data_IF_146538755354
#
_entry.id   IF_146538755354
#
_cell.length_a   1.000
_cell.length_b   1.000
_cell.length_c   1.000
_cell.angle_alpha   90.00
_cell.angle_beta   90.00
_cell.angle_gamma   90.00
#
_symmetry.space_group_name_H-M   'P 1'
#
loop_
_entity.id
_entity.type
_entity.pdbx_description
1 polymer ?
#
# COMPACT_ATOMS: atom_id res chain seq x y z
N UNK A 1 -25.90 -23.00 2.31
CA UNK A 1 -24.65 -23.01 1.15
C UNK A 1 -23.30 -22.59 2.01
N UNK A 2 -22.40 -23.32 1.89
CA UNK A 2 -21.20 -22.76 2.10
C UNK A 2 -20.35 -22.12 1.08
N UNK A 3 -20.74 -21.02 1.07
CA UNK A 3 -19.37 -19.78 0.41
C UNK A 3 -17.66 -20.25 0.52
N UNK A 4 -17.69 -20.90 0.27
CA UNK A 4 -15.98 -20.91 -0.36
C UNK A 4 -15.62 -19.68 -0.78
N UNK A 5 -14.77 -18.90 0.36
CA UNK A 5 -14.32 -18.01 0.16
C UNK A 5 -12.99 -17.79 -0.21
N UNK A 6 -12.09 -17.23 -1.07
CA UNK A 6 -10.73 -17.03 -1.65
C UNK A 6 -10.22 -15.80 -1.37
N UNK A 7 -9.01 -16.03 -0.80
CA UNK A 7 -8.76 -14.48 0.04
C UNK A 7 -7.42 -14.43 -1.06
N UNK A 8 -7.09 -15.31 -1.30
CA UNK A 8 -5.63 -15.02 -1.96
C UNK A 8 -5.40 -14.29 -3.14
N UNK A 9 -6.81 -13.64 -3.66
CA UNK A 9 -6.73 -13.06 -5.01
C UNK A 9 -6.84 -11.13 -4.68
N UNK A 10 -7.22 -11.18 -3.06
CA UNK A 10 -7.61 -9.76 -2.87
C UNK A 10 -6.65 -9.77 -2.08
N UNK A 11 -5.84 -11.21 -1.61
CA UNK A 11 -5.22 -9.97 -0.23
C UNK A 11 -3.50 -10.86 -0.18
N UNK A 12 -2.56 -9.99 0.67
CA UNK A 12 -1.68 -10.59 0.41
C UNK A 12 -0.74 -10.69 2.09
N UNK A 13 0.27 -11.22 2.26
CA UNK A 13 0.93 -11.59 3.44
C UNK A 13 1.92 -11.34 3.25
N UNK A 14 3.08 -11.20 4.80
CA UNK A 14 4.28 -10.99 4.22
C UNK A 14 5.33 -11.93 3.53
N UNK A 15 5.32 -13.21 3.53
CA UNK A 15 6.03 -13.74 2.42
C UNK A 15 5.47 -13.28 1.10
N UNK A 16 4.44 -12.97 0.81
CA UNK A 16 3.76 -12.52 -0.79
C UNK A 16 4.70 -11.38 -1.03
N UNK A 17 4.39 -10.20 -0.18
CA UNK A 17 5.35 -9.03 -0.13
C UNK A 17 6.92 -9.16 -0.40
N UNK A 18 6.87 -9.74 0.26
CA UNK A 18 8.41 -10.20 0.05
C UNK A 18 8.61 -11.04 -1.76
N UNK A 19 8.12 -11.50 -1.62
CA UNK A 19 8.33 -11.96 -3.08
C UNK A 19 8.19 -11.03 -4.37
N UNK A 20 7.21 -9.93 -4.07
CA UNK A 20 6.74 -8.95 -4.84
C UNK A 20 7.87 -8.00 -5.03
N UNK A 21 8.83 -8.03 -4.01
CA UNK A 21 9.69 -6.70 -4.33
C UNK A 21 10.32 -6.88 -5.64
N UNK A 22 10.63 -5.54 -6.06
CA UNK A 22 10.92 -5.60 -7.46
C UNK A 22 10.58 -6.35 -8.45
N UNK A 23 9.35 -7.31 -8.70
CA UNK A 23 8.42 -7.53 -9.60
C UNK A 23 6.95 -7.02 -9.67
N UNK A 24 6.65 -5.94 -8.43
CA UNK A 24 5.48 -5.29 -9.40
C UNK A 24 5.48 -4.25 -8.29
N UNK A 25 4.57 -3.04 -8.87
CA UNK A 25 4.64 -1.69 -7.94
C UNK A 25 3.50 -1.78 -6.58
N UNK A 26 4.58 -1.76 -5.59
CA UNK A 26 3.96 -1.00 -4.39
C UNK A 26 3.41 -0.09 -3.95
N UNK A 27 2.06 0.17 -3.27
CA UNK A 27 1.61 1.43 -2.99
C UNK A 27 1.26 1.81 -1.29
N UNK A 28 1.89 2.46 -0.62
CA UNK A 28 1.96 3.26 0.67
C UNK A 28 0.87 4.09 0.96
N UNK A 29 -0.13 3.83 1.12
CA UNK A 29 -1.46 5.04 1.57
C UNK A 29 -1.09 5.81 2.34
N UNK A 30 -0.21 5.49 3.37
CA UNK A 30 -0.08 6.54 4.87
C UNK A 30 0.49 7.59 4.59
N UNK A 31 0.60 8.40 5.30
CA UNK A 31 0.58 9.61 5.16
C UNK A 31 2.36 10.10 4.87
N UNK A 32 2.66 11.13 4.28
CA UNK A 32 3.94 11.08 4.10
C UNK A 32 5.17 11.32 4.72
N UNK A 33 4.54 12.10 6.18
CA UNK A 33 5.32 11.04 7.42
C UNK A 33 5.68 10.30 8.29
N UNK A 34 4.81 9.22 7.86
CA UNK A 34 4.20 7.84 8.33
C UNK A 34 5.64 7.55 6.98
N UNK A 35 5.12 7.63 5.97
CA UNK A 35 6.11 7.11 4.59
C UNK A 35 7.46 7.27 4.67
N UNK A 36 8.12 8.52 5.21
CA UNK A 36 9.47 9.33 5.19
C UNK A 36 9.74 8.36 6.64
N UNK A 37 9.36 7.85 7.94
CA UNK A 37 9.59 7.54 9.16
C UNK A 37 9.48 8.48 9.58
N UNK A 38 9.21 9.70 9.74
CA UNK A 38 9.29 10.67 10.77
C UNK A 38 8.49 10.35 11.90
N UNK A 39 7.36 9.67 11.95
CA UNK A 39 6.15 9.15 12.70
C UNK A 39 5.90 7.41 12.33
N UNK A 40 5.97 6.97 13.56
CA UNK A 40 5.43 5.32 13.57
C UNK A 40 4.45 5.37 13.79
N UNK A 41 3.38 5.89 14.01
CA UNK A 41 1.94 6.05 14.69
C UNK A 41 1.17 6.78 14.21
N UNK A 42 0.19 6.58 13.84
CA UNK A 42 -1.15 7.78 13.89
C UNK A 42 -1.09 8.67 14.71
N UNK A 43 -1.46 10.01 14.91
CA UNK A 43 -1.88 10.65 15.85
C UNK A 43 -2.50 10.36 17.19
N UNK A 44 -3.82 9.80 16.68
CA UNK A 44 -4.81 9.25 17.57
C UNK A 44 -4.50 8.05 18.04
N UNK A 45 -3.83 6.90 17.72
CA UNK A 45 -3.21 5.57 18.00
C UNK A 45 -1.53 5.50 18.08
N UNK A 46 -1.62 6.40 19.23
CA UNK A 46 0.06 6.25 20.09
C UNK A 46 0.59 4.90 20.00
N UNK A 47 -0.64 3.88 20.80
CA UNK A 47 0.08 2.75 21.31
C UNK A 47 -0.22 1.74 20.12
N UNK A 48 -0.31 2.06 19.27
CA UNK A 48 -0.83 1.10 17.74
C UNK A 48 0.43 1.33 17.33
N UNK A 49 1.74 2.06 16.76
CA UNK A 49 2.85 2.06 16.16
C UNK A 49 3.75 0.91 16.13
N UNK A 50 4.52 1.18 15.20
CA UNK A 50 5.30 0.10 14.34
C UNK A 50 6.81 0.49 15.22
N UNK A 51 7.20 -0.62 15.92
CA UNK A 51 9.30 -0.11 16.36
C UNK A 51 9.93 0.46 15.12
N UNK A 52 9.73 0.24 14.04
CA UNK A 52 10.58 0.54 12.71
C UNK A 52 9.93 1.94 12.22
N UNK A 53 10.16 3.24 11.86
CA UNK A 53 9.96 4.09 10.69
C UNK A 53 10.46 3.57 9.11
N UNK A 54 9.76 4.71 8.30
CA UNK A 54 10.03 4.07 6.97
C UNK A 54 8.76 3.56 6.06
N UNK A 55 9.55 2.97 5.21
CA UNK A 55 8.41 2.20 4.02
C UNK A 55 9.16 1.32 3.89
N UNK A 56 8.34 0.40 2.93
CA UNK A 56 8.86 -0.52 1.97
C UNK A 56 9.95 -0.76 0.65
N UNK A 57 10.92 -1.08 -0.08
CA UNK A 57 11.45 -0.41 -0.65
C UNK A 57 10.80 -0.54 -1.99
N UNK A 58 10.72 0.08 -2.54
CA UNK A 58 10.16 0.60 -3.96
C UNK A 58 8.61 0.95 -4.27
N UNK A 59 8.12 0.88 -2.99
CA UNK A 59 6.89 1.42 -2.64
C UNK A 59 6.71 3.13 -3.37
N UNK A 60 5.48 3.75 -3.70
CA UNK A 60 5.41 4.48 -4.35
C UNK A 60 4.50 5.08 -3.64
N UNK A 61 4.63 6.63 -2.93
CA UNK A 61 4.08 7.07 -1.36
C UNK A 61 2.62 8.00 -2.09
N UNK A 62 1.24 7.38 -2.03
CA UNK A 62 0.25 7.89 -2.39
C UNK A 62 -0.75 7.81 -1.34
N UNK A 63 -1.12 9.26 -0.75
CA UNK A 63 -1.83 9.01 0.59
C UNK A 63 -3.62 8.43 0.15
N UNK A 64 -4.09 7.51 0.98
CA UNK A 64 -5.37 7.27 0.19
C UNK A 64 -6.42 8.77 0.65
N UNK A 65 -6.23 9.66 0.66
CA UNK A 65 -7.23 10.74 1.12
C UNK A 65 -7.06 11.48 -0.69
N UNK A 66 -6.02 11.08 -0.95
CA UNK A 66 -6.06 11.94 -2.39
C UNK A 66 -6.68 11.13 -3.03
N UNK A 67 -7.37 10.11 -2.90
CA UNK A 67 -8.43 9.82 -4.15
C UNK A 67 -10.01 9.56 -3.56
N UNK A 68 -10.18 10.78 -1.97
CA UNK A 68 -11.00 11.17 -1.73
C UNK A 68 -11.59 12.80 -2.28
N UNK A 69 -12.72 12.89 -2.30
CA UNK A 69 -13.09 14.18 -2.13
C UNK A 69 -13.94 14.74 -1.28
N UNK A 70 -13.42 16.41 -0.98
CA UNK A 70 -14.06 16.97 0.39
C UNK A 70 -15.32 16.40 0.67
N UNK A 71 -16.33 16.46 0.20
CA UNK A 71 -17.62 15.75 1.05
C UNK A 71 -17.52 14.27 1.02
N UNK A 72 -16.54 13.89 0.76
CA UNK A 72 -16.12 11.89 1.17
C UNK A 72 -16.23 11.35 0.04
N UNK A 73 -17.38 11.53 -1.22
CA UNK A 73 -16.97 10.30 -1.83
C UNK A 73 -15.84 10.36 -2.77
N UNK A 74 -15.94 9.35 -3.56
CA UNK A 74 -14.41 8.86 -4.30
C UNK A 74 -14.53 10.52 -5.52
N UNK A 75 -13.28 10.70 -5.85
CA UNK A 75 -12.89 11.53 -6.88
C UNK A 75 -13.45 10.53 -8.03
N UNK A 76 -13.33 11.93 -9.40
CA UNK A 76 -14.13 11.12 -10.45
C UNK A 76 -12.76 10.65 -11.04
N UNK A 77 -13.64 9.27 -12.15
CA UNK A 77 -12.37 8.54 -12.63
C UNK A 77 -11.66 8.93 -13.31
N UNK A 78 -11.28 9.96 -13.60
CA UNK A 78 -10.41 10.66 -14.65
C UNK A 78 -9.33 11.67 -13.96
N UNK A 79 -9.63 12.06 -12.29
CA UNK A 79 -8.78 12.35 -11.49
C UNK A 79 -8.15 11.29 -10.98
N UNK A 80 -8.61 9.81 -10.88
CA UNK A 80 -7.99 8.78 -10.09
C UNK A 80 -7.35 8.17 -11.32
N UNK A 81 -7.71 8.43 -12.50
CA UNK A 81 -6.71 7.93 -13.89
C UNK A 81 -5.20 8.89 -13.55
N UNK A 82 -5.40 10.18 -13.29
CA UNK A 82 -4.22 10.90 -13.24
C UNK A 82 -3.79 10.57 -12.17
N UNK A 83 -4.47 10.44 -11.09
CA UNK A 83 -3.45 9.98 -9.56
C UNK A 83 -2.48 8.46 -9.49
N UNK A 84 -3.46 7.72 -9.91
CA UNK A 84 -2.70 6.14 -10.11
C UNK A 84 -1.97 5.71 -11.12
N UNK A 85 -1.99 6.40 -12.44
CA UNK A 85 -1.78 5.91 -13.47
C UNK A 85 -0.64 7.28 -14.00
N UNK A 86 -0.64 8.34 -13.47
CA UNK A 86 -0.07 9.83 -13.93
C UNK A 86 1.06 9.70 -12.98
N UNK A 87 0.52 10.00 -11.86
CA UNK A 87 1.50 10.62 -10.38
C UNK A 87 2.53 9.02 -10.16
N UNK A 88 1.38 7.83 -9.76
CA UNK A 88 1.79 6.66 -9.41
C UNK A 88 3.00 5.90 -10.23
N UNK A 89 2.22 6.16 -11.80
CA UNK A 89 2.69 5.56 -12.82
C UNK A 89 2.13 4.11 -13.24
N UNK A 90 1.23 4.02 -12.40
CA UNK A 90 0.45 2.43 -12.54
C UNK A 90 0.38 1.83 -13.80
N UNK A 91 0.31 1.12 -14.62
CA UNK A 91 -0.26 0.81 -15.96
C UNK A 91 -1.22 -0.56 -15.46
N UNK A 92 -2.16 -0.68 -16.65
CA UNK A 92 -3.27 -1.46 -16.77
C UNK A 92 -2.50 -2.81 -16.80
N UNK A 93 -3.01 -4.23 -15.94
CA UNK A 93 -1.80 -5.29 -16.16
C UNK A 93 -1.11 -5.43 -15.20
N UNK A 94 -0.94 -4.12 -14.43
CA UNK A 94 0.45 -4.00 -13.31
C UNK A 94 -0.73 -5.27 -12.18
N UNK A 95 0.38 -6.42 -11.60
CA UNK A 95 -0.12 -6.54 -10.25
C UNK A 95 0.33 -5.63 -9.22
N UNK A 96 -0.46 -5.18 -8.80
CA UNK A 96 -0.40 -4.45 -7.85
C UNK A 96 -0.73 -4.54 -6.28
N UNK A 97 0.61 -4.38 -5.06
CA UNK A 97 -0.02 -4.41 -3.76
C UNK A 97 0.31 -3.12 -3.32
N UNK A 98 -1.35 -2.91 -2.15
CA UNK A 98 -1.47 -1.66 -1.67
C UNK A 98 -1.14 -2.05 -0.26
N UNK A 99 -0.48 -1.09 0.66
CA UNK A 99 -0.22 -1.33 2.10
C UNK A 99 -0.57 0.10 2.83
N UNK A 100 -1.12 0.00 4.65
CA UNK A 100 -0.79 1.38 5.09
C UNK A 100 -0.69 0.70 6.52
N UNK A 101 -1.12 0.77 7.54
CA UNK A 101 -0.96 0.70 8.91
C UNK A 101 -1.28 -1.13 9.42
N UNK A 102 -2.77 -0.83 9.11
CA UNK A 102 -3.48 -2.48 9.33
C UNK A 102 -4.02 -2.55 8.19
N UNK A 103 -3.93 -2.63 6.88
CA UNK A 103 -4.66 -3.10 5.95
C UNK A 103 -6.25 -2.07 5.82
N UNK A 104 -6.60 -1.09 6.49
CA UNK A 104 -7.66 -0.32 6.69
C UNK A 104 -7.83 0.52 5.58
N UNK A 105 -7.07 1.49 5.47
CA UNK A 105 -6.99 2.36 4.70
C UNK A 105 -6.54 2.12 3.05
N UNK A 106 -5.57 1.03 3.30
CA UNK A 106 -5.42 0.58 1.71
C UNK A 106 -6.56 -0.56 1.08
N UNK A 107 -7.85 -0.72 1.99
CA UNK A 107 -8.91 -1.42 1.31
C UNK A 107 -9.56 -0.55 0.08
N UNK A 108 -9.54 0.88 1.03
CA UNK A 108 -9.89 2.12 0.22
C UNK A 108 -9.19 1.79 -1.07
N UNK A 109 -7.56 2.27 -1.00
CA UNK A 109 -6.98 2.22 -2.78
C UNK A 109 -7.27 0.94 -3.25
N UNK A 110 -7.51 -0.26 -2.64
CA UNK A 110 -7.57 -1.52 -3.33
C UNK A 110 -9.05 -1.47 -4.29
N UNK A 111 -10.24 -1.07 -3.60
CA UNK A 111 -11.56 -0.86 -4.16
C UNK A 111 -11.78 0.27 -5.17
N UNK A 112 -10.56 1.75 -5.36
CA UNK A 112 -10.83 2.75 -6.41
C UNK A 112 -9.67 2.01 -7.20
N UNK A 113 -8.82 0.65 -7.14
CA UNK A 113 -8.02 0.26 -8.33
C UNK A 113 -8.88 -1.05 -8.68
N UNK A 114 -9.35 -1.57 -7.67
CA UNK A 114 -9.83 -2.57 -8.28
C UNK A 114 -11.36 -2.27 -9.23
N UNK A 115 -12.41 -1.44 -8.69
CA UNK A 115 -13.44 -1.50 -9.02
C UNK A 115 -14.00 -0.15 -9.82
N UNK A 116 -12.89 0.80 -9.62
CA UNK A 116 -13.30 1.89 -10.05
C UNK A 116 -12.57 2.29 -11.31
N UNK A 117 -11.22 1.87 -11.37
CA UNK A 117 -10.53 1.78 -11.97
C UNK A 117 -9.95 0.69 -13.47
N UNK A 118 -10.71 -0.58 -12.76
CA UNK A 118 -10.42 -2.00 -13.57
C UNK A 118 -9.05 -2.60 -13.71
N UNK A 119 -8.32 -2.39 -12.69
CA UNK A 119 -7.03 -3.49 -12.53
C UNK A 119 -7.63 -4.76 -12.00
N UNK A 120 -6.88 -5.68 -12.67
CA UNK A 120 -7.61 -7.22 -12.38
C UNK A 120 -6.38 -7.68 -11.58
N UNK A 121 -5.32 -7.43 -11.27
CA UNK A 121 -4.72 -8.41 -9.84
C UNK A 121 -4.20 -6.44 -9.28
N UNK A 122 -4.96 -6.92 -7.49
CA UNK A 122 -4.90 -6.04 -6.89
C UNK A 122 -4.90 -6.30 -5.69
N UNK A 123 -3.90 -6.47 -4.86
CA UNK A 123 -3.83 -7.58 -3.32
C UNK A 123 -3.79 -5.91 -2.22
N UNK A 124 -4.41 -6.29 -1.18
CA UNK A 124 -4.35 -5.83 -0.02
C UNK A 124 -3.05 -6.61 0.91
N UNK A 125 -2.28 -5.69 1.46
CA UNK A 125 -1.45 -6.41 2.57
C UNK A 125 -1.55 -6.09 3.61
N UNK A 126 -2.40 -7.57 4.27
CA UNK A 126 -3.07 -7.14 5.42
C UNK A 126 -2.66 -6.89 6.60
N UNK A 127 -1.36 -7.30 7.00
CA UNK A 127 -0.44 -7.27 8.23
C UNK A 127 0.24 -5.58 8.17
N UNK A 128 0.38 -5.21 6.42
CA UNK A 128 0.43 -3.72 6.49
C UNK A 128 1.83 -3.09 7.53
N UNK A 129 2.12 -2.09 7.90
CA UNK A 129 3.21 -1.31 8.50
C UNK A 129 3.19 -2.20 10.17
N UNK A 130 2.23 -2.34 10.56
CA UNK A 130 2.21 -3.02 12.23
C UNK A 130 2.92 -4.17 11.59
N UNK A 131 2.93 -5.41 11.16
CA UNK A 131 3.83 -6.44 10.94
C UNK A 131 4.76 -6.16 10.51
N UNK A 132 4.81 -5.24 9.02
CA UNK A 132 6.52 -5.40 8.44
C UNK A 132 7.38 -4.52 9.40
N UNK A 133 7.13 -3.44 10.47
CA UNK A 133 7.97 -2.60 10.84
C UNK A 133 8.31 -2.81 12.12
N UNK A 134 7.89 -4.02 12.60
CA UNK A 134 7.94 -4.86 13.45
C UNK A 134 8.19 -6.22 13.36
N UNK A 135 8.71 -6.89 11.83
CA UNK A 135 9.38 -7.48 11.77
C UNK A 135 10.50 -7.85 11.52
N UNK A 136 11.52 -8.97 12.05
CA UNK A 136 12.86 -9.13 11.82
C UNK A 136 13.15 -9.41 10.32
N UNK A 137 14.69 -9.18 9.87
CA UNK A 137 15.16 -9.54 8.64
C UNK A 137 14.44 -8.67 7.20
N UNK A 138 13.27 -7.75 7.25
CA UNK A 138 12.68 -7.07 6.55
C UNK A 138 13.31 -5.86 5.98
N UNK A 139 13.89 -5.40 4.56
CA UNK A 139 13.97 -4.36 4.51
C UNK A 139 13.06 -2.97 4.34
N UNK A 140 14.27 -2.32 4.79
CA UNK A 140 13.05 -0.79 4.80
C UNK A 140 14.07 0.69 4.69
N UNK A 141 13.52 0.99 3.65
CA UNK A 141 14.05 2.61 3.58
C UNK A 141 12.91 3.76 4.13
N UNK A 142 13.99 4.96 4.51
CA UNK A 142 13.46 5.58 5.25
C UNK A 142 13.78 7.01 4.24
N UNK A 143 12.82 8.14 4.72
CA UNK A 143 13.09 9.30 3.86
C UNK A 143 12.31 9.16 2.16
N UNK A 144 12.08 10.10 1.61
CA UNK A 144 11.19 10.05 0.62
C UNK A 144 11.47 9.52 -0.47
N UNK A 145 12.59 9.28 -0.48
CA UNK A 145 12.98 7.90 -2.27
C UNK A 145 12.27 6.45 -2.04
N UNK A 146 11.79 6.22 -2.79
CA UNK A 146 11.23 4.48 -2.67
C UNK A 146 12.32 3.37 -2.49
N UNK A 147 13.38 3.99 -2.96
CA UNK A 147 14.78 2.64 -2.56
C UNK A 147 14.84 1.74 -3.51
N UNK A 148 15.19 0.79 -3.99
CA UNK A 148 15.39 0.08 -4.61
C UNK A 148 15.37 -1.67 -3.91
N UNK A 149 14.56 -2.57 -4.72
CA UNK A 149 14.09 -3.81 -3.97
C UNK A 149 15.99 -4.23 -3.91
N UNK A 150 16.22 -5.37 -2.62
CA UNK A 150 17.43 -6.01 -2.31
C UNK A 150 17.90 -7.21 -3.26
N UNK A 151 18.86 -6.74 -3.53
CA UNK A 151 19.52 -7.58 -4.25
C UNK A 151 18.82 -9.71 -3.99
N UNK A 152 18.57 -10.65 -5.22
CA UNK A 152 18.02 -11.93 -4.84
C UNK A 152 19.06 -12.48 -4.48
N UNK A 153 18.69 -12.91 -2.82
CA UNK A 153 19.87 -13.54 -1.79
C UNK A 153 19.53 -15.08 -2.77
#
# INVERSE_FOLDING_TARGET
>A
PVVERRDEPVRAYLPDVLAHLGNGPLIDVRSPAEYTGERTHMPDYMDEGAMKGGHIPTAASVPWGKAAAEDGTFRSRTELDALYGGEAGLKAGDDVVAYCRIGERSSHTWFVLKHLLGFDSVRNYDGSWTEWGNAVRVPIVKGEAPGEAPAAR
#
